data_IF_691482783244
#
_entry.id   IF_691482783244
#
_cell.length_a   1.000
_cell.length_b   1.000
_cell.length_c   1.000
_cell.angle_alpha   90.00
_cell.angle_beta   90.00
_cell.angle_gamma   90.00
#
_symmetry.space_group_name_H-M   'P 1'
#
loop_
_entity.id
_entity.type
_entity.pdbx_description
1 polymer ?
#
# COMPACT_ATOMS: atom_id res chain seq x y z
N UNK A 1 43.79 48.84 -37.36
CA UNK A 1 43.89 48.92 -35.81
C UNK A 1 44.38 47.57 -35.84
N UNK A 2 45.90 47.55 -34.96
CA UNK A 2 46.48 46.15 -34.65
C UNK A 2 46.75 46.52 -33.25
N UNK A 3 46.02 45.34 -32.64
CA UNK A 3 45.65 45.39 -31.33
C UNK A 3 47.10 44.87 -30.63
N UNK A 4 47.82 45.41 -30.20
CA UNK A 4 49.18 44.36 -28.82
C UNK A 4 48.92 43.57 -28.69
N UNK A 5 49.29 42.43 -28.47
CA UNK A 5 49.81 41.01 -27.64
C UNK A 5 49.37 41.19 -26.43
N UNK A 6 50.31 42.25 -25.85
CA UNK A 6 49.99 42.43 -24.44
C UNK A 6 48.93 43.62 -24.38
N UNK A 7 48.23 44.23 -24.63
CA UNK A 7 46.85 44.97 -24.43
C UNK A 7 45.49 43.86 -24.28
N UNK A 8 45.53 42.83 -25.29
CA UNK A 8 44.64 41.75 -25.16
C UNK A 8 44.68 41.46 -23.77
N UNK A 9 46.04 40.45 -23.54
CA UNK A 9 46.66 39.99 -21.82
C UNK A 9 46.08 41.32 -20.89
N UNK A 10 46.00 42.27 -21.04
CA UNK A 10 45.56 43.37 -19.89
C UNK A 10 43.63 43.57 -19.62
N UNK A 11 43.40 43.26 -20.95
CA UNK A 11 41.59 43.20 -20.83
C UNK A 11 41.51 41.69 -20.57
N UNK A 12 41.82 40.81 -20.75
CA UNK A 12 41.53 39.53 -20.28
C UNK A 12 41.78 38.60 -18.81
N UNK A 13 42.72 39.67 -18.15
CA UNK A 13 42.67 39.59 -16.75
C UNK A 13 41.92 40.77 -15.58
N UNK A 14 41.18 41.33 -16.51
CA UNK A 14 39.92 42.22 -15.63
C UNK A 14 38.73 41.35 -15.71
N UNK A 15 38.31 40.72 -16.28
CA UNK A 15 37.04 39.87 -16.50
C UNK A 15 36.91 38.73 -16.18
N UNK A 16 38.18 38.20 -15.40
CA UNK A 16 38.45 36.92 -14.23
C UNK A 16 38.14 36.58 -12.92
N UNK A 17 37.89 38.00 -12.38
CA UNK A 17 37.90 37.42 -10.75
C UNK A 17 36.53 37.71 -10.23
N UNK A 18 35.91 38.66 -10.78
CA UNK A 18 34.57 39.10 -10.49
C UNK A 18 33.45 37.87 -10.51
N UNK A 19 33.18 37.15 -12.07
CA UNK A 19 32.08 36.08 -12.08
C UNK A 19 32.61 35.18 -10.89
N UNK A 20 34.02 34.45 -10.06
CA UNK A 20 34.24 33.40 -9.39
C UNK A 20 33.68 33.96 -7.95
N UNK A 21 33.01 35.39 -7.85
CA UNK A 21 32.74 35.43 -6.53
C UNK A 21 31.58 35.92 -5.94
N UNK A 22 30.96 35.85 -7.30
CA UNK A 22 29.38 35.72 -7.12
C UNK A 22 28.62 34.52 -6.82
N UNK A 23 29.06 33.65 -7.04
CA UNK A 23 28.49 32.15 -7.10
C UNK A 23 28.94 31.21 -5.61
N UNK A 24 29.09 32.15 -4.61
CA UNK A 24 29.26 31.79 -3.14
C UNK A 24 28.36 32.82 -2.79
N UNK A 25 27.14 32.31 -2.02
CA UNK A 25 25.63 32.62 -1.18
C UNK A 25 24.54 33.36 -1.77
N UNK A 26 24.46 32.84 -2.85
CA UNK A 26 22.84 33.12 -3.09
C UNK A 26 22.32 31.64 -1.92
N UNK A 27 22.64 32.01 -0.55
CA UNK A 27 22.06 31.11 0.30
C UNK A 27 21.35 31.95 0.06
N UNK A 28 19.86 30.77 -0.25
CA UNK A 28 17.99 31.71 0.60
C UNK A 28 18.44 31.47 1.81
N UNK A 29 18.78 32.95 2.27
CA UNK A 29 18.14 33.35 3.65
C UNK A 29 16.82 32.63 3.60
N UNK A 30 16.95 31.53 4.77
CA UNK A 30 15.63 31.12 5.47
C UNK A 30 15.30 32.18 6.21
N UNK A 31 13.48 32.38 5.23
CA UNK A 31 12.67 33.74 5.95
C UNK A 31 12.57 33.25 7.38
N UNK A 32 12.98 34.31 8.23
CA UNK A 32 12.77 34.00 9.65
C UNK A 32 11.24 33.48 10.24
N UNK A 33 11.71 32.22 10.83
CA UNK A 33 10.41 31.80 11.34
C UNK A 33 10.04 31.36 12.33
N UNK A 34 8.71 32.50 13.23
CA UNK A 34 8.10 32.10 14.39
C UNK A 34 7.42 30.70 14.64
N UNK A 35 7.57 29.83 15.96
CA UNK A 35 6.55 28.87 16.34
C UNK A 35 6.55 29.17 17.45
N UNK A 36 5.51 29.29 18.04
CA UNK A 36 4.99 29.53 19.21
C UNK A 36 3.91 27.85 19.31
N UNK A 37 4.22 27.31 20.69
CA UNK A 37 3.80 26.18 20.83
C UNK A 37 2.60 25.96 22.47
N UNK A 38 1.85 26.38 22.05
CA UNK A 38 0.52 26.69 23.49
C UNK A 38 0.74 25.06 24.26
N UNK A 39 1.09 24.60 25.33
CA UNK A 39 1.23 23.38 26.05
C UNK A 39 -0.03 22.93 27.15
N UNK A 40 -1.03 24.40 26.84
CA UNK A 40 -2.06 24.28 27.97
C UNK A 40 -2.59 24.52 27.23
N UNK A 41 -3.18 24.14 26.54
CA UNK A 41 -4.35 24.89 25.29
C UNK A 41 -4.47 23.73 24.01
N UNK A 42 -5.26 22.51 25.14
CA UNK A 42 -5.40 21.29 24.25
C UNK A 42 -6.35 21.36 23.09
N UNK A 43 -6.59 21.70 21.88
CA UNK A 43 -7.34 21.95 20.51
C UNK A 43 -8.26 20.27 20.04
N UNK A 44 -7.35 19.04 20.63
CA UNK A 44 -8.25 18.22 20.27
C UNK A 44 -7.22 16.72 20.42
N UNK A 45 -7.87 15.81 20.13
CA UNK A 45 -7.15 14.28 20.28
C UNK A 45 -7.01 13.89 18.77
N UNK A 46 -5.94 13.36 18.48
CA UNK A 46 -5.15 13.45 17.19
C UNK A 46 -5.52 11.28 17.15
N UNK A 47 -6.86 11.67 16.14
CA UNK A 47 -7.33 9.88 16.21
C UNK A 47 -6.03 9.19 15.27
N UNK A 48 -6.04 7.52 16.51
CA UNK A 48 -5.25 6.87 16.10
C UNK A 48 -5.17 6.14 14.47
N UNK A 49 -6.39 6.34 13.84
CA UNK A 49 -7.11 6.07 12.69
C UNK A 49 -6.80 6.88 11.24
N UNK A 50 -5.84 8.44 11.55
CA UNK A 50 -5.26 8.68 11.29
C UNK A 50 -3.61 8.19 10.50
N UNK A 51 -3.32 7.39 11.55
CA UNK A 51 -2.05 6.65 11.05
C UNK A 51 -2.68 5.05 9.81
N UNK A 52 -3.56 5.14 9.20
CA UNK A 52 -4.01 4.14 9.14
C UNK A 52 -3.22 3.73 7.58
N UNK A 53 -3.26 2.51 7.16
CA UNK A 53 -2.65 2.02 6.04
C UNK A 53 -3.53 1.12 4.94
N UNK A 54 -2.87 1.15 3.86
CA UNK A 54 -4.35 0.48 2.82
C UNK A 54 -3.48 -0.53 1.67
N UNK A 55 -4.18 -1.44 1.71
CA UNK A 55 -3.44 -2.96 1.12
C UNK A 55 -4.38 -3.33 -0.04
N UNK A 56 -4.28 -3.22 -1.01
CA UNK A 56 -4.85 -3.45 -2.48
C UNK A 56 -4.25 -4.50 -3.32
N UNK A 57 -4.80 -5.59 -3.94
CA UNK A 57 -4.37 -6.87 -4.71
C UNK A 57 -3.66 -5.97 -6.02
N UNK A 58 -2.46 -5.52 -5.51
CA UNK A 58 -2.09 -4.70 -6.68
C UNK A 58 -0.48 -5.36 -6.77
N UNK A 59 0.47 -5.19 -7.63
CA UNK A 59 1.76 -5.78 -8.04
C UNK A 59 2.23 -6.81 -6.55
N UNK A 60 3.61 -5.84 -6.18
CA UNK A 60 3.88 -6.50 -5.30
C UNK A 60 3.40 -6.48 -3.85
N UNK A 61 1.98 -5.48 -3.38
CA UNK A 61 1.48 -5.01 -2.16
C UNK A 61 0.85 -6.64 -1.49
N UNK A 62 0.16 -7.41 -1.94
CA UNK A 62 0.01 -8.79 -1.03
C UNK A 62 0.51 -9.64 -1.67
N UNK A 63 1.06 -10.45 -2.48
CA UNK A 63 1.72 -11.73 -3.26
C UNK A 63 3.17 -10.99 -3.38
N UNK A 64 4.10 -11.66 -2.47
CA UNK A 64 5.27 -11.19 -2.03
C UNK A 64 5.57 -10.45 -1.03
N UNK A 65 4.47 -9.10 -1.09
CA UNK A 65 4.80 -8.43 0.29
C UNK A 65 4.43 -8.41 1.22
N UNK A 66 3.24 -9.68 1.24
CA UNK A 66 2.04 -10.02 2.55
C UNK A 66 2.55 -10.77 2.32
N UNK A 67 1.64 -11.73 1.78
CA UNK A 67 1.76 -13.11 1.56
C UNK A 67 2.41 -13.69 0.81
N UNK A 68 3.35 -15.02 1.29
CA UNK A 68 4.66 -15.52 0.87
C UNK A 68 4.57 -16.73 0.90
N UNK A 69 3.02 -17.44 1.45
CA UNK A 69 2.67 -18.98 1.63
C UNK A 69 3.48 -19.28 2.67
N UNK A 70 2.75 -20.31 2.88
CA UNK A 70 2.75 -21.54 4.69
C UNK A 70 4.38 -21.73 4.09
N UNK A 71 4.64 -22.61 2.87
CA UNK A 71 5.88 -23.18 2.62
C UNK A 71 7.18 -22.49 2.50
N UNK A 72 7.08 -21.14 2.50
CA UNK A 72 7.83 -20.27 1.47
C UNK A 72 9.07 -20.43 2.71
N UNK A 73 10.34 -20.32 1.86
CA UNK A 73 11.84 -20.36 2.91
C UNK A 73 11.76 -18.86 3.34
N UNK A 74 10.61 -17.73 2.77
CA UNK A 74 10.93 -16.70 3.37
C UNK A 74 10.24 -16.80 4.73
N UNK A 75 10.62 -16.08 5.80
CA UNK A 75 10.00 -16.52 7.65
C UNK A 75 8.79 -16.11 7.30
N UNK A 76 7.40 -16.80 7.93
CA UNK A 76 6.04 -16.21 7.71
C UNK A 76 5.09 -17.03 9.38
N UNK A 77 4.29 -16.21 9.26
CA UNK A 77 3.36 -16.64 10.06
C UNK A 77 1.89 -17.28 10.10
N UNK A 78 2.00 -18.73 9.02
CA UNK A 78 1.27 -19.22 8.35
C UNK A 78 0.78 -18.57 6.87
N UNK A 79 1.97 -18.08 6.21
CA UNK A 79 1.77 -17.69 5.14
C UNK A 79 2.40 -16.47 4.86
N UNK A 80 2.04 -15.46 5.86
CA UNK A 80 2.39 -13.92 6.15
C UNK A 80 3.63 -13.40 6.36
N UNK A 81 4.63 -12.72 5.63
CA UNK A 81 5.87 -12.17 5.92
C UNK A 81 5.75 -11.78 7.53
N UNK A 82 6.60 -12.61 8.19
CA UNK A 82 7.18 -12.47 9.39
C UNK A 82 7.57 -11.02 9.48
N UNK A 83 8.70 -10.51 8.63
CA UNK A 83 9.36 -9.16 8.83
C UNK A 83 8.47 -8.41 8.41
N UNK A 84 7.55 -8.57 7.91
CA UNK A 84 6.16 -7.59 7.76
C UNK A 84 5.46 -6.60 8.90
N UNK A 85 4.94 -7.96 9.58
CA UNK A 85 4.28 -8.11 10.96
C UNK A 85 5.15 -7.37 11.93
N UNK A 86 6.13 -7.98 12.17
CA UNK A 86 6.97 -7.43 13.17
C UNK A 86 7.50 -6.15 13.08
N UNK A 87 7.74 -5.37 11.73
CA UNK A 87 8.09 -3.77 11.33
C UNK A 87 6.23 -3.06 11.73
N UNK A 88 5.29 -3.35 11.08
CA UNK A 88 4.30 -3.16 10.98
C UNK A 88 3.17 -3.08 12.62
N UNK A 89 3.66 -4.16 13.36
CA UNK A 89 2.79 -4.06 14.92
C UNK A 89 4.14 -3.30 15.80
N UNK A 90 4.75 -2.64 15.45
CA UNK A 90 5.59 -1.52 16.12
C UNK A 90 5.11 -0.31 15.94
N UNK A 91 4.67 0.00 14.38
CA UNK A 91 3.98 0.79 14.33
C UNK A 91 2.51 1.41 14.54
N UNK A 92 2.26 0.66 15.24
CA UNK A 92 0.44 0.27 15.74
C UNK A 92 -0.46 1.12 15.03
N UNK A 93 -0.69 0.35 13.66
CA UNK A 93 -1.18 0.80 12.48
C UNK A 93 -2.73 1.30 13.24
N UNK A 94 -3.61 1.91 13.06
CA UNK A 94 -5.29 2.14 13.71
C UNK A 94 -5.92 1.23 12.74
N UNK A 95 -5.81 1.22 11.39
CA UNK A 95 -7.11 0.93 10.77
C UNK A 95 -6.31 0.42 9.32
N UNK A 96 -6.38 -1.21 8.71
CA UNK A 96 -5.94 -1.33 7.71
C UNK A 96 -6.76 -1.40 6.63
N UNK A 97 -7.70 -0.81 5.33
CA UNK A 97 -8.34 -0.98 4.56
C UNK A 97 -8.03 -2.09 3.63
N UNK A 98 -8.83 -2.80 3.34
CA UNK A 98 -8.86 -4.10 1.98
C UNK A 98 -9.93 -4.38 1.34
N UNK A 99 -9.82 -4.97 0.27
CA UNK A 99 -8.86 -5.50 -0.58
C UNK A 99 -8.45 -4.95 -2.08
N UNK A 100 -8.72 -3.07 -1.71
CA UNK A 100 -8.62 -2.23 -2.66
C UNK A 100 -9.21 -1.24 -2.81
N UNK A 101 -9.05 -0.27 -3.68
CA UNK A 101 -9.88 1.07 -4.20
C UNK A 101 -10.72 0.30 -5.54
N UNK A 102 -9.78 0.40 -6.21
CA UNK A 102 -10.35 -0.27 -7.84
C UNK A 102 -10.61 -2.12 -7.90
N UNK A 103 -9.53 -2.42 -7.19
CA UNK A 103 -10.17 -3.72 -6.81
C UNK A 103 -11.13 -4.38 -6.43
N UNK A 104 -11.56 -3.63 -5.56
CA UNK A 104 -13.10 -3.87 -4.96
C UNK A 104 -13.79 -4.23 -5.30
N UNK A 105 -14.15 -3.22 -5.98
CA UNK A 105 -15.22 -3.00 -7.36
C UNK A 105 -15.71 -4.40 -8.14
N UNK A 106 -14.84 -5.56 -8.05
CA UNK A 106 -14.89 -6.25 -8.60
C UNK A 106 -14.33 -7.66 -8.07
N UNK A 107 -14.17 -7.68 -6.74
CA UNK A 107 -13.81 -8.69 -5.97
C UNK A 107 -14.94 -9.50 -5.28
N UNK A 108 -15.29 -10.47 -5.44
CA UNK A 108 -16.32 -11.63 -4.62
C UNK A 108 -15.45 -12.10 -3.30
N UNK A 109 -16.15 -11.56 -2.20
CA UNK A 109 -15.09 -12.32 -1.00
C UNK A 109 -15.10 -13.72 -0.78
N UNK A 110 -16.23 -14.42 -1.62
CA UNK A 110 -16.61 -15.84 -1.58
C UNK A 110 -15.48 -16.16 -2.40
N UNK A 111 -14.35 -15.65 -3.44
CA UNK A 111 -13.29 -16.41 -3.86
C UNK A 111 -12.42 -16.50 -2.63
N UNK A 112 -12.10 -15.35 -2.12
CA UNK A 112 -10.90 -15.14 -1.23
C UNK A 112 -11.23 -16.39 0.47
N UNK A 113 -12.41 -17.33 0.05
CA UNK A 113 -12.16 -18.02 1.18
C UNK A 113 -12.32 -19.46 1.50
N UNK A 114 -12.33 -20.31 1.96
CA UNK A 114 -12.48 -22.19 2.32
C UNK A 114 -10.85 -22.34 1.67
N UNK A 115 -10.67 -23.64 1.50
CA UNK A 115 -10.26 -24.31 1.01
C UNK A 115 -8.83 -23.59 -0.26
N UNK A 116 -7.68 -23.19 0.14
CA UNK A 116 -6.61 -22.43 -1.14
C UNK A 116 -6.76 -23.16 -2.43
N UNK A 117 -6.80 -24.12 -2.16
CA UNK A 117 -6.44 -24.93 -3.85
C UNK A 117 -7.34 -24.95 -3.95
N UNK A 118 -8.33 -24.68 -3.99
CA UNK A 118 -9.96 -24.88 -4.38
C UNK A 118 -10.48 -23.12 -4.88
N UNK A 119 -9.69 -22.39 -4.21
CA UNK A 119 -10.52 -21.36 -4.60
C UNK A 119 -10.16 -20.16 -6.15
N UNK A 120 -10.97 -20.14 -6.81
CA UNK A 120 -10.78 -19.84 -8.08
C UNK A 120 -9.93 -18.81 -8.50
N UNK A 121 -9.31 -18.53 -9.56
CA UNK A 121 -8.16 -17.80 -10.13
C UNK A 121 -9.35 -16.67 -11.21
N UNK A 122 -9.03 -15.65 -10.96
CA UNK A 122 -9.07 -14.45 -11.77
C UNK A 122 -8.68 -13.78 -12.35
N UNK A 123 -9.44 -12.98 -13.29
CA UNK A 123 -8.55 -12.00 -13.78
C UNK A 123 -8.23 -10.26 -13.05
N UNK A 124 -6.72 -10.02 -12.71
CA UNK A 124 -6.72 -8.89 -11.62
C UNK A 124 -6.89 -7.76 -12.32
N UNK A 125 -7.62 -6.93 -11.21
CA UNK A 125 -8.05 -5.78 -11.72
C UNK A 125 -7.21 -4.98 -12.69
N UNK A 126 -5.77 -4.58 -12.41
CA UNK A 126 -4.67 -4.31 -12.57
C UNK A 126 -3.73 -4.98 -13.81
N UNK A 127 -4.33 -6.36 -14.04
CA UNK A 127 -3.78 -6.68 -15.63
C UNK A 127 -3.95 -6.07 -16.73
N UNK A 128 -3.31 -6.27 -17.96
CA UNK A 128 -3.19 -5.39 -18.83
C UNK A 128 -4.48 -5.81 -19.67
N UNK A 129 -5.78 -4.93 -19.17
CA UNK A 129 -6.73 -4.86 -19.83
C UNK A 129 -6.98 -4.39 -20.96
N UNK A 130 -5.75 -3.72 -21.80
CA UNK A 130 -5.89 -2.23 -22.79
C UNK A 130 -6.27 -0.86 -22.41
N UNK A 131 -6.06 -0.90 -20.95
CA UNK A 131 -6.69 0.59 -20.45
C UNK A 131 -5.74 0.63 -19.77
N UNK A 132 -4.49 1.44 -20.23
CA UNK A 132 -3.56 2.16 -19.32
C UNK A 132 -2.50 1.55 -18.04
N UNK A 133 -2.57 -0.04 -18.54
CA UNK A 133 -1.92 -1.13 -17.70
C UNK A 133 -0.22 -0.27 -18.12
N UNK A 134 0.53 -0.11 -16.93
CA UNK A 134 2.16 0.53 -17.02
C UNK A 134 2.74 -0.50 -17.52
N UNK A 135 3.30 -0.78 -18.85
CA UNK A 135 4.58 -1.55 -19.85
C UNK A 135 5.46 -2.67 -18.88
N UNK A 136 5.48 -2.21 -17.86
CA UNK A 136 5.90 -3.38 -16.62
C UNK A 136 4.91 -4.55 -16.75
N UNK A 137 3.52 -4.54 -16.97
CA UNK A 137 2.45 -5.32 -16.87
C UNK A 137 1.83 -5.96 -18.01
N UNK A 138 2.54 -5.32 -18.87
CA UNK A 138 2.03 -5.66 -20.65
C UNK A 138 2.63 -6.87 -21.28
N UNK A 139 4.01 -7.59 -20.57
CA UNK A 139 4.59 -8.15 -20.64
C UNK A 139 4.78 -9.53 -19.79
N UNK A 140 3.99 -9.53 -18.93
CA UNK A 140 4.07 -10.32 -17.47
C UNK A 140 3.02 -11.55 -18.69
N UNK A 141 3.67 -12.89 -19.16
CA UNK A 141 2.35 -13.85 -19.36
C UNK A 141 2.01 -14.53 -17.84
N UNK A 142 2.16 -14.69 -16.61
CA UNK A 142 1.77 -15.18 -15.59
C UNK A 142 1.78 -14.28 -14.48
N UNK A 143 1.33 -15.04 -12.83
CA UNK A 143 1.60 -14.42 -11.48
C UNK A 143 -0.02 -13.33 -11.44
N UNK A 144 0.29 -13.24 -10.11
CA UNK A 144 -1.21 -12.35 -9.09
C UNK A 144 -1.24 -10.84 -10.19
N UNK A 145 -0.22 -10.42 -10.65
CA UNK A 145 -0.76 -9.45 -11.22
C UNK A 145 -1.48 -9.06 -12.30
N UNK A 146 -1.77 -10.33 -12.73
CA UNK A 146 -2.11 -11.01 -14.15
C UNK A 146 -3.42 -11.82 -13.89
N UNK A 147 -3.06 -12.72 -13.17
CA UNK A 147 -4.30 -13.63 -12.45
C UNK A 147 -4.15 -14.32 -11.59
N UNK A 148 -5.40 -12.86 -10.39
CA UNK A 148 -5.23 -13.60 -8.92
C UNK A 148 -5.63 -14.85 -8.22
N UNK A 149 -4.90 -15.49 -7.49
CA UNK A 149 -5.35 -16.74 -7.30
C UNK A 149 -6.13 -16.77 -5.76
N UNK A 150 -6.47 -15.45 -5.06
CA UNK A 150 -7.25 -15.30 -4.14
C UNK A 150 -6.29 -16.49 -2.97
N UNK A 151 -5.77 -16.36 -2.99
CA UNK A 151 -4.58 -17.38 -2.26
C UNK A 151 -4.38 -16.43 -0.80
N UNK A 152 -4.51 -14.61 -0.64
CA UNK A 152 -4.58 -14.00 0.49
C UNK A 152 -6.11 -13.76 0.38
N UNK A 153 -7.15 -13.79 0.94
CA UNK A 153 -8.35 -13.24 1.20
C UNK A 153 -8.96 -13.02 2.62
N UNK A 154 -10.20 -13.48 3.23
CA UNK A 154 -10.85 -12.37 4.08
C UNK A 154 -10.20 -13.00 5.11
N UNK A 155 -9.50 -14.26 5.63
CA UNK A 155 -9.44 -15.43 6.58
C UNK A 155 -7.80 -14.44 6.84
N UNK A 156 -7.07 -14.57 5.76
CA UNK A 156 -5.73 -14.18 5.81
C UNK A 156 -5.54 -12.77 6.46
N UNK A 157 -5.96 -11.75 5.61
CA UNK A 157 -6.05 -10.48 6.08
C UNK A 157 -6.50 -9.74 7.89
N UNK A 158 -7.94 -11.03 7.92
CA UNK A 158 -8.51 -10.74 9.61
C UNK A 158 -7.21 -11.05 10.42
N UNK A 159 -6.23 -11.90 10.02
CA UNK A 159 -5.08 -12.42 10.67
C UNK A 159 -3.87 -11.23 10.27
N UNK A 160 -3.99 -11.13 9.38
CA UNK A 160 -2.84 -10.10 9.23
C UNK A 160 -3.32 -8.76 10.50
N UNK A 161 -4.55 -8.36 10.11
CA UNK A 161 -5.01 -7.56 11.37
C UNK A 161 -4.81 -7.80 12.93
N UNK A 162 -5.15 -8.96 13.23
CA UNK A 162 -5.03 -9.20 14.72
C UNK A 162 -3.15 -9.69 15.06
N UNK A 163 -2.57 -9.74 14.09
CA UNK A 163 -0.90 -9.91 14.53
C UNK A 163 -0.59 -8.25 13.89
N UNK A 164 -1.11 -7.56 13.63
CA UNK A 164 -0.66 -6.34 13.70
C UNK A 164 -0.89 -5.67 14.66
N UNK A 165 -1.97 -5.68 15.21
CA UNK A 165 -3.16 -4.85 16.22
C UNK A 165 -3.82 -4.03 15.47
N UNK A 166 -3.99 -4.17 13.87
CA UNK A 166 -4.45 -2.72 13.18
C UNK A 166 -6.20 -3.13 13.37
N UNK A 167 -7.07 -2.64 13.13
CA UNK A 167 -8.48 -2.90 13.01
C UNK A 167 -9.03 -2.59 11.51
N UNK A 168 -9.49 -3.92 11.12
CA UNK A 168 -9.77 -4.31 9.57
C UNK A 168 -10.89 -2.84 9.40
N UNK A 169 -10.80 -2.61 8.33
CA UNK A 169 -11.42 -2.03 7.43
C UNK A 169 -11.92 -2.84 6.23
N UNK A 170 -13.05 -3.30 5.99
CA UNK A 170 -13.12 -4.03 4.35
C UNK A 170 -13.84 -3.12 3.13
N UNK A 171 -13.34 -3.00 2.32
CA UNK A 171 -14.02 -2.22 0.92
C UNK A 171 -14.75 -3.25 0.36
N UNK A 172 -16.56 -2.86 0.32
CA UNK A 172 -17.07 -3.77 -0.32
C UNK A 172 -17.43 -3.20 -1.38
N UNK A 173 -17.75 -4.67 -2.24
CA UNK A 173 -17.71 -4.45 -4.13
C UNK A 173 -19.48 -4.05 -4.19
N UNK A 174 -19.47 -2.54 -4.39
CA UNK A 174 -21.13 -2.43 -4.87
C UNK A 174 -20.91 -1.43 -6.54
N UNK A 175 -19.99 -2.04 -7.32
CA UNK A 175 -20.54 -1.57 -8.56
C UNK A 175 -20.93 -3.01 -9.65
N UNK A 176 -20.66 -4.57 -8.79
CA UNK A 176 -20.38 -5.81 -9.91
C UNK A 176 -21.28 -6.93 -8.78
N UNK A 177 -21.68 -6.41 -7.67
CA UNK A 177 -22.54 -7.17 -6.63
C UNK A 177 -23.85 -6.87 -5.75
N UNK A 178 -24.45 -7.25 -6.06
CA UNK A 178 -25.94 -7.27 -4.77
C UNK A 178 -25.67 -6.43 -3.30
N UNK A 179 -25.93 -6.14 -2.58
CA UNK A 179 -26.40 -5.83 -1.50
C UNK A 179 -26.19 -6.87 -0.50
N UNK A 180 -27.11 -8.03 -0.83
CA UNK A 180 -27.18 -9.56 -0.12
C UNK A 180 -25.62 -10.15 0.06
N UNK A 181 -24.30 -10.10 -0.95
CA UNK A 181 -22.95 -10.42 -1.03
C UNK A 181 -22.46 -9.98 -0.26
N UNK A 182 -22.53 -8.35 0.13
CA UNK A 182 -21.73 -7.65 1.55
C UNK A 182 -22.60 -8.28 2.77
N UNK A 183 -23.45 -8.03 3.05
CA UNK A 183 -24.45 -9.26 4.12
C UNK A 183 -23.73 -10.19 4.09
N UNK A 184 -23.89 -10.98 3.74
CA UNK A 184 -23.21 -12.33 3.56
C UNK A 184 -22.18 -12.18 4.09
N UNK A 185 -21.10 -11.22 3.48
CA UNK A 185 -19.74 -10.97 4.14
C UNK A 185 -19.67 -10.64 5.66
N UNK A 186 -20.32 -9.08 6.12
CA UNK A 186 -20.78 -9.01 7.52
C UNK A 186 -20.83 -10.64 8.22
N UNK A 187 -21.73 -11.26 7.92
CA UNK A 187 -22.49 -12.33 8.58
C UNK A 187 -21.17 -13.37 8.91
N UNK A 188 -20.39 -13.71 7.30
CA UNK A 188 -19.36 -14.18 7.67
C UNK A 188 -18.28 -13.66 8.44
N UNK A 189 -18.04 -12.81 8.78
CA UNK A 189 -16.83 -12.30 9.68
C UNK A 189 -17.19 -12.32 11.06
N UNK A 190 -18.71 -11.84 11.40
CA UNK A 190 -19.18 -11.40 12.85
C UNK A 190 -20.00 -12.31 13.60
N UNK A 191 -20.87 -13.31 12.39
CA UNK A 191 -21.70 -14.07 13.47
C UNK A 191 -21.03 -14.66 14.26
N UNK A 192 -21.83 -15.38 15.13
CA UNK A 192 -21.25 -16.30 16.49
C UNK A 192 -20.70 -17.47 15.57
N UNK A 193 -19.66 -18.33 15.73
CA UNK A 193 -19.36 -19.60 14.92
C UNK A 193 -20.63 -20.55 15.19
N UNK A 194 -21.10 -21.11 14.07
CA UNK A 194 -22.16 -22.42 14.19
C UNK A 194 -23.53 -21.90 13.70
N UNK A 195 -23.72 -20.26 14.10
CA UNK A 195 -25.34 -20.03 13.99
C UNK A 195 -25.84 -19.71 12.87
N UNK A 196 -25.07 -19.39 11.58
CA UNK A 196 -25.55 -19.14 10.44
C UNK A 196 -24.68 -19.91 9.34
N UNK A 197 -25.21 -20.12 7.78
CA UNK A 197 -24.61 -21.11 7.05
C UNK A 197 -22.79 -20.36 6.87
N UNK A 198 -22.51 -18.92 6.81
CA UNK A 198 -21.52 -18.35 6.79
C UNK A 198 -20.74 -18.46 7.94
N UNK A 199 -20.93 -18.11 9.37
CA UNK A 199 -20.34 -18.34 10.05
C UNK A 199 -20.01 -19.42 10.49
N UNK A 200 -20.36 -20.74 10.10
CA UNK A 200 -20.25 -22.12 10.01
C UNK A 200 -19.22 -22.61 9.14
N UNK A 201 -18.90 -21.71 8.17
CA UNK A 201 -18.26 -21.66 6.71
C UNK A 201 -16.45 -20.90 7.14
N UNK A 202 -16.97 -19.93 8.04
CA UNK A 202 -15.73 -19.36 8.79
C UNK A 202 -15.19 -20.42 9.68
N UNK A 203 -16.10 -21.14 10.53
CA UNK A 203 -15.29 -22.33 11.35
C UNK A 203 -15.13 -23.38 11.04
N UNK A 204 -15.28 -23.50 10.02
CA UNK A 204 -14.85 -24.61 9.06
C UNK A 204 -13.42 -24.23 8.57
N UNK A 205 -13.09 -23.06 7.74
CA UNK A 205 -11.89 -23.02 7.51
C UNK A 205 -10.69 -22.36 8.26
N UNK A 206 -11.32 -22.33 9.96
CA UNK A 206 -10.02 -22.19 10.83
C UNK A 206 -10.21 -20.89 11.50
#
# INVERSE_FOLDING_TARGET
MKIRRREFLKSAALAGPAALIASRAVYSQAADSRIDVLINEPIGTVNSNLYSHFVEHLGGVVYDGIWVGEKSKIPNIGGIRKSLVDALAKLKPGVIRYPGGCFADQYDWRDGVGPREKRPTRVNFWADTGYKAPESYKQLDSGPQKYEPNWFGTDEFLKLCRLTGAQPYLAANLRSLGVSEFMQWLDYCNAKPGLTTWSSKRAANG
#
